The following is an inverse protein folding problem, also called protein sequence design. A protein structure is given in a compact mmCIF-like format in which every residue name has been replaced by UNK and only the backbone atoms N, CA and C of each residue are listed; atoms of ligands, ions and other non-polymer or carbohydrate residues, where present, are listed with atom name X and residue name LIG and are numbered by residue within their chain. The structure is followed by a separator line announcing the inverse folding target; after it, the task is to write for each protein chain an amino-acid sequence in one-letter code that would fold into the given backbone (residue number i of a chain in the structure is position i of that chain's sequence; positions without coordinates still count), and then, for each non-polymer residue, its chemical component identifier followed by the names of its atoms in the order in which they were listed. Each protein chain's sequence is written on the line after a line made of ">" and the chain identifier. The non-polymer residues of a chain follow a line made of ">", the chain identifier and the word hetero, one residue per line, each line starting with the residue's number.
data_IF_567394756142
#
_entry.id   IF_567394756142
#
_cell.length_a   1.000
_cell.length_b   1.000
_cell.length_c   1.000
_cell.angle_alpha   90.00
_cell.angle_beta   90.00
_cell.angle_gamma   90.00
#
_symmetry.space_group_name_H-M   'P 1'
#
loop_
_entity.id
_entity.type
_entity.pdbx_description
1 polymer ?
#
# COMPACT_ATOMS: atom_id res chain seq x y z
N UNK A 1 -35.92 -9.08 -27.11
CA UNK A 1 -35.41 -10.21 -26.05
C UNK A 1 -33.77 -10.74 -26.24
N UNK A 2 -32.74 -9.80 -26.40
CA UNK A 2 -31.75 -9.73 -26.91
C UNK A 2 -30.94 -10.37 -25.97
N UNK A 3 -30.04 -11.48 -25.97
CA UNK A 3 -29.64 -12.43 -24.91
C UNK A 3 -28.12 -11.45 -25.18
N UNK A 4 -27.56 -10.46 -24.31
CA UNK A 4 -26.22 -10.25 -24.07
C UNK A 4 -25.52 -11.50 -23.72
N UNK A 5 -24.81 -12.00 -24.64
CA UNK A 5 -23.42 -13.25 -24.43
C UNK A 5 -22.45 -12.29 -23.55
N UNK A 6 -22.42 -12.66 -22.44
CA UNK A 6 -21.31 -12.16 -21.50
C UNK A 6 -19.85 -12.61 -22.04
N UNK A 7 -19.38 -12.27 -22.97
CA UNK A 7 -18.00 -12.65 -23.47
C UNK A 7 -16.93 -12.14 -22.10
N UNK A 8 -17.11 -13.19 -21.21
CA UNK A 8 -15.99 -13.54 -20.49
C UNK A 8 -14.64 -12.82 -20.87
N UNK A 9 -13.69 -12.39 -21.29
CA UNK A 9 -12.51 -12.44 -21.42
C UNK A 9 -11.52 -13.51 -20.64
N UNK A 10 -11.12 -14.93 -21.28
CA UNK A 10 -10.40 -15.06 -19.96
C UNK A 10 -9.38 -15.01 -19.73
N UNK A 11 -9.39 -14.82 -18.13
CA UNK A 11 -8.09 -13.49 -17.64
C UNK A 11 -6.85 -14.68 -17.95
N UNK A 12 -5.10 -13.76 -18.57
CA UNK A 12 -4.46 -14.47 -19.33
C UNK A 12 -3.67 -14.99 -18.23
N UNK A 13 -3.00 -15.98 -18.22
CA UNK A 13 -1.68 -17.06 -16.96
C UNK A 13 -0.73 -15.73 -16.92
N UNK A 14 -0.29 -15.01 -18.08
CA UNK A 14 0.83 -13.96 -17.96
C UNK A 14 0.17 -12.65 -18.53
N UNK A 15 0.83 -11.03 -18.30
CA UNK A 15 0.44 -10.06 -18.57
C UNK A 15 2.50 -9.50 -18.63
N UNK A 16 2.24 -8.70 -19.74
CA UNK A 16 3.03 -7.33 -19.79
C UNK A 16 2.94 -6.63 -20.38
N UNK A 17 3.48 -5.29 -19.68
CA UNK A 17 3.00 -3.94 -19.75
C UNK A 17 3.64 -3.38 -19.62
N UNK A 18 4.09 -2.83 -21.05
CA UNK A 18 5.16 -1.51 -20.92
C UNK A 18 4.31 -0.26 -20.42
N UNK A 19 5.11 0.83 -19.83
CA UNK A 19 4.57 2.14 -19.37
C UNK A 19 5.91 2.95 -19.59
N UNK A 20 5.08 4.31 -19.22
CA UNK A 20 6.08 5.66 -19.15
C UNK A 20 5.07 6.41 -18.63
N UNK A 21 5.87 7.63 -17.75
CA UNK A 21 5.10 8.15 -16.77
C UNK A 21 6.25 9.31 -16.77
N UNK A 22 5.98 10.43 -15.75
CA UNK A 22 7.03 11.05 -15.39
C UNK A 22 6.49 11.85 -13.94
N UNK A 23 7.53 12.13 -12.98
CA UNK A 23 7.13 12.10 -11.78
C UNK A 23 8.36 13.22 -11.42
N UNK A 24 7.93 14.18 -10.69
CA UNK A 24 9.06 15.37 -9.89
C UNK A 24 10.46 14.54 -9.51
N UNK A 25 10.22 13.14 -8.54
CA UNK A 25 11.14 12.71 -7.73
C UNK A 25 12.02 11.82 -9.04
N UNK A 26 11.20 11.23 -9.97
CA UNK A 26 11.91 10.32 -11.18
C UNK A 26 12.56 10.96 -12.16
N UNK A 27 11.88 12.04 -12.79
CA UNK A 27 11.96 12.38 -13.96
C UNK A 27 10.68 11.38 -15.13
N UNK A 28 11.11 12.06 -16.51
CA UNK A 28 10.69 10.69 -17.77
C UNK A 28 11.05 9.47 -17.25
N UNK A 29 10.20 8.62 -16.95
CA UNK A 29 10.54 6.87 -16.76
C UNK A 29 10.09 5.84 -17.65
N UNK A 30 10.74 4.84 -18.01
CA UNK A 30 10.48 4.25 -18.56
C UNK A 30 10.48 2.98 -17.95
N UNK A 31 9.35 1.92 -18.01
CA UNK A 31 9.55 0.61 -17.39
C UNK A 31 8.72 -0.53 -18.01
N UNK A 32 8.47 -1.64 -17.14
CA UNK A 32 7.83 -2.48 -17.42
C UNK A 32 7.31 -2.91 -16.26
N UNK A 33 5.89 -4.55 -16.53
CA UNK A 33 5.74 -4.83 -15.14
C UNK A 33 5.24 -5.75 -15.64
N UNK A 34 5.45 -6.97 -15.52
CA UNK A 34 5.11 -8.73 -15.79
C UNK A 34 4.15 -9.37 -14.62
N UNK A 35 3.47 -9.70 -14.74
CA UNK A 35 2.87 -10.79 -14.20
C UNK A 35 2.53 -12.49 -14.80
N UNK A 36 2.73 -13.62 -14.05
CA UNK A 36 2.72 -14.81 -14.35
C UNK A 36 1.59 -15.21 -13.16
N UNK A 37 0.71 -15.93 -13.10
CA UNK A 37 -0.64 -16.60 -12.36
C UNK A 37 -0.28 -18.22 -12.99
N UNK A 38 -0.36 -18.83 -11.15
CA UNK A 38 -0.84 -20.26 -11.63
C UNK A 38 0.81 -21.01 -11.79
N UNK A 39 1.82 -20.11 -11.14
CA UNK A 39 3.28 -20.79 -11.66
C UNK A 39 3.15 -22.03 -10.22
N UNK A 40 3.69 -22.97 -10.98
CA UNK A 40 3.71 -24.74 -9.77
C UNK A 40 2.17 -24.38 -9.03
N UNK A 41 1.28 -23.89 -8.82
CA UNK A 41 0.44 -23.31 -8.22
C UNK A 41 -0.88 -22.67 -8.63
N UNK A 42 -2.15 -22.93 -8.32
CA UNK A 42 -3.10 -22.28 -9.37
C UNK A 42 -3.34 -20.99 -8.91
N UNK A 43 -3.22 -20.89 -7.32
CA UNK A 43 -3.31 -19.68 -6.54
C UNK A 43 -2.15 -18.79 -6.30
N UNK A 44 -1.00 -19.42 -6.61
CA UNK A 44 0.65 -18.48 -6.92
C UNK A 44 0.77 -17.82 -7.94
N UNK A 45 1.40 -16.51 -7.80
CA UNK A 45 1.81 -15.73 -8.58
C UNK A 45 2.73 -15.33 -8.66
N UNK A 46 3.91 -15.24 -9.53
CA UNK A 46 4.92 -14.12 -9.80
C UNK A 46 5.26 -12.63 -10.51
N UNK A 47 5.35 -11.53 -9.75
CA UNK A 47 5.25 -10.55 -10.31
C UNK A 47 6.52 -9.80 -10.15
N UNK A 48 6.88 -8.99 -11.71
CA UNK A 48 8.37 -8.20 -11.46
C UNK A 48 7.63 -7.34 -12.48
N UNK A 49 8.39 -5.67 -11.53
CA UNK A 49 9.02 -4.75 -12.43
C UNK A 49 9.46 -4.16 -12.48
N UNK A 50 10.52 -3.37 -13.64
CA UNK A 50 11.44 -2.75 -13.60
C UNK A 50 11.14 -0.79 -14.50
N UNK A 51 11.88 -0.30 -13.67
CA UNK A 51 11.92 1.00 -14.16
C UNK A 51 13.48 1.65 -14.46
N UNK A 52 13.10 2.75 -15.24
CA UNK A 52 14.73 3.76 -15.72
C UNK A 52 13.94 4.91 -15.90
N UNK A 53 14.88 5.95 -15.74
CA UNK A 53 14.35 7.35 -15.50
C UNK A 53 15.54 8.42 -16.43
N UNK A 54 15.35 9.07 -16.98
CA UNK A 54 16.13 10.36 -17.63
C UNK A 54 16.89 10.89 -16.43
N UNK A 55 16.71 10.70 -15.46
CA UNK A 55 17.68 11.20 -14.10
C UNK A 55 18.48 10.25 -13.42
N UNK A 56 18.70 9.43 -14.55
CA UNK A 56 19.91 7.96 -13.99
C UNK A 56 19.26 6.84 -12.57
N UNK A 57 18.21 7.42 -12.36
CA UNK A 57 17.11 6.54 -11.39
C UNK A 57 17.24 5.10 -11.85
N UNK A 58 16.85 3.80 -11.12
CA UNK A 58 16.19 2.89 -11.46
C UNK A 58 15.21 2.57 -10.45
N UNK A 59 14.05 1.84 -10.41
CA UNK A 59 13.24 1.19 -9.47
C UNK A 59 13.35 -0.32 -10.21
N UNK A 60 13.80 -1.44 -9.05
CA UNK A 60 13.13 -2.70 -9.81
C UNK A 60 12.73 -3.65 -8.64
N UNK A 61 11.64 -4.19 -8.68
CA UNK A 61 10.89 -5.16 -7.48
C UNK A 61 10.54 -6.63 -8.17
N UNK A 62 10.30 -7.07 -7.35
CA UNK A 62 10.36 -8.91 -7.75
C UNK A 62 9.90 -9.73 -6.54
N UNK A 63 8.44 -10.12 -6.95
CA UNK A 63 7.45 -10.77 -5.80
C UNK A 63 7.02 -12.23 -6.54
N UNK A 64 7.26 -12.74 -5.45
CA UNK A 64 6.25 -14.48 -5.31
C UNK A 64 5.54 -14.45 -4.25
N UNK A 65 3.97 -14.24 -5.17
CA UNK A 65 2.95 -14.69 -3.86
C UNK A 65 1.92 -16.28 -3.74
N UNK A 66 1.97 -16.19 -2.44
CA UNK A 66 0.28 -17.23 -2.02
C UNK A 66 0.93 -18.60 -2.60
N UNK A 67 2.48 -18.88 -2.25
CA UNK A 67 2.46 -20.49 -2.41
C UNK A 67 2.41 -20.92 -1.38
N UNK A 68 0.87 -21.91 -1.45
CA UNK A 68 0.62 -23.23 -0.08
C UNK A 68 1.83 -24.23 -0.06
N UNK A 69 2.14 -23.60 1.42
CA UNK A 69 3.11 -25.02 2.08
C UNK A 69 2.31 -25.65 2.83
N UNK A 70 1.22 -25.71 3.30
CA UNK A 70 0.40 -26.43 3.73
C UNK A 70 -1.29 -25.80 2.95
N UNK A 71 -2.34 -26.30 3.73
CA UNK A 71 -3.93 -26.20 3.31
C UNK A 71 -3.91 -25.01 4.04
N UNK A 72 -3.21 -24.60 5.23
CA UNK A 72 -3.49 -23.21 5.69
C UNK A 72 -1.75 -22.29 6.08
N UNK A 73 -0.98 -22.45 5.41
CA UNK A 73 0.32 -21.59 5.43
C UNK A 73 0.56 -21.24 3.81
N UNK A 74 0.45 -20.48 4.05
CA UNK A 74 0.50 -19.62 2.60
C UNK A 74 2.24 -19.00 2.59
N UNK A 75 3.52 -18.92 1.61
CA UNK A 75 3.85 -18.17 1.57
C UNK A 75 4.38 -17.38 0.56
N UNK A 76 4.80 -15.97 0.71
CA UNK A 76 5.15 -14.85 -0.30
C UNK A 76 7.01 -13.95 -0.15
N UNK A 77 7.19 -13.60 -0.94
CA UNK A 77 8.11 -13.05 -0.68
C UNK A 77 7.96 -11.74 -1.72
N UNK A 78 9.12 -10.61 -1.51
CA UNK A 78 8.70 -9.48 -2.00
C UNK A 78 10.45 -9.00 -2.10
N UNK A 79 10.82 -8.48 -2.88
CA UNK A 79 12.24 -8.19 -3.27
C UNK A 79 12.18 -6.75 -3.87
N UNK A 80 12.74 -5.17 -3.33
CA UNK A 80 12.54 -3.92 -3.60
C UNK A 80 13.88 -3.59 -3.49
N UNK A 81 14.35 -2.82 -4.42
CA UNK A 81 15.98 -1.80 -4.93
C UNK A 81 15.05 -0.80 -5.44
N UNK A 82 16.14 0.08 -4.82
CA UNK A 82 16.11 1.57 -5.96
C UNK A 82 17.31 2.26 -5.88
N UNK A 83 17.50 2.72 -6.66
CA UNK A 83 18.39 4.17 -6.83
C UNK A 83 17.62 5.50 -7.47
N UNK A 84 17.59 6.43 -6.35
CA UNK A 84 16.75 7.44 -6.60
C UNK A 84 18.33 8.62 -6.77
N UNK A 85 18.09 9.31 -8.05
CA UNK A 85 19.16 10.05 -8.02
C UNK A 85 18.26 11.64 -7.62
N UNK A 86 18.73 12.45 -7.27
CA UNK A 86 18.14 14.22 -7.00
C UNK A 86 17.16 14.00 -5.88
N UNK A 87 16.59 12.50 -5.41
CA UNK A 87 15.11 12.90 -4.52
C UNK A 87 15.25 13.32 -3.66
N UNK A 88 13.55 13.80 -3.44
CA UNK A 88 13.69 14.62 -1.81
C UNK A 88 13.81 14.01 -1.01
N UNK A 89 14.42 14.08 0.22
CA UNK A 89 14.06 13.63 1.42
C UNK A 89 13.85 14.49 2.37
N UNK A 90 13.68 14.33 3.93
CA UNK A 90 13.05 15.29 4.86
C UNK A 90 13.59 14.22 6.07
N UNK A 91 14.59 14.87 6.47
CA UNK A 91 15.90 13.91 7.48
C UNK A 91 15.68 15.00 8.99
N UNK A 92 15.50 13.64 10.32
CA UNK A 92 15.35 14.19 11.31
C UNK A 92 14.05 15.11 11.48
N UNK A 93 14.38 16.19 12.17
CA UNK A 93 13.32 17.48 12.47
C UNK A 93 12.63 17.65 11.41
N UNK A 94 13.38 17.85 10.13
CA UNK A 94 12.39 18.01 9.10
C UNK A 94 11.34 17.20 8.25
N UNK A 95 11.39 15.91 8.99
CA UNK A 95 10.09 15.37 9.10
C UNK A 95 8.81 15.56 10.02
N UNK A 96 8.84 16.55 10.71
CA UNK A 96 8.00 17.06 12.27
C UNK A 96 7.00 17.93 11.33
N UNK A 97 5.54 17.12 11.71
CA UNK A 97 4.46 17.69 11.28
C UNK A 97 4.20 19.30 11.09
N UNK A 98 5.16 20.18 11.89
CA UNK A 98 5.52 21.78 11.67
C UNK A 98 6.43 22.04 11.00
N UNK A 99 7.04 21.27 10.66
CA UNK A 99 8.16 21.78 9.91
C UNK A 99 8.10 22.26 8.14
N UNK A 100 8.62 22.92 7.62
CA UNK A 100 8.92 23.99 6.28
C UNK A 100 8.76 22.61 5.35
N UNK A 101 8.45 22.78 4.57
CA UNK A 101 8.29 22.05 2.76
C UNK A 101 9.93 22.48 2.57
N UNK A 102 10.46 23.73 2.78
CA UNK A 102 12.03 24.22 2.27
C UNK A 102 12.85 23.18 3.25
N UNK A 103 12.95 22.61 4.15
CA UNK A 103 13.57 21.71 4.46
C UNK A 103 13.85 20.23 4.14
N UNK A 104 13.81 20.67 2.65
CA UNK A 104 13.94 18.75 2.47
C UNK A 104 15.29 18.87 1.53
N UNK A 105 15.57 17.59 1.80
CA UNK A 105 17.46 17.76 1.44
C UNK A 105 17.51 17.00 -0.16
N UNK A 106 17.75 17.27 -1.38
CA UNK A 106 17.37 16.94 -2.92
C UNK A 106 19.25 16.28 -2.88
N UNK A 107 18.86 15.23 -2.51
CA UNK A 107 20.11 13.71 -2.44
C UNK A 107 19.76 12.50 -3.23
N UNK A 108 21.45 11.70 -3.88
CA UNK A 108 20.60 10.49 -4.18
C UNK A 108 20.40 9.79 -3.14
N UNK A 109 19.26 8.68 -3.18
CA UNK A 109 19.27 7.18 -1.99
C UNK A 109 19.78 6.31 -2.82
N UNK A 110 19.88 5.30 -2.41
CA UNK A 110 19.70 4.20 -2.39
C UNK A 110 19.13 3.37 -1.81
N UNK A 111 18.08 2.55 -1.82
CA UNK A 111 16.85 1.74 -0.41
C UNK A 111 16.64 0.14 -1.27
N UNK A 112 16.59 -0.33 -0.21
CA UNK A 112 16.28 -1.79 -0.53
C UNK A 112 15.25 -1.88 0.74
N UNK A 113 14.53 -3.14 0.69
CA UNK A 113 13.58 -3.66 1.06
C UNK A 113 13.36 -5.14 0.50
N UNK A 114 13.59 -6.25 2.01
CA UNK A 114 13.35 -7.36 1.30
C UNK A 114 12.72 -8.25 2.72
N UNK A 115 11.20 -9.06 2.12
CA UNK A 115 10.70 -9.46 3.08
C UNK A 115 10.03 -11.04 2.28
N UNK A 116 10.05 -11.87 3.59
CA UNK A 116 9.61 -13.23 4.01
C UNK A 116 8.15 -13.15 4.36
N UNK A 117 7.31 -13.57 4.03
CA UNK A 117 5.87 -13.73 4.63
C UNK A 117 5.54 -15.31 4.85
N UNK A 118 5.08 -15.60 6.04
CA UNK A 118 4.66 -16.86 6.12
C UNK A 118 3.06 -16.68 6.94
N UNK A 119 2.47 -16.65 5.99
CA UNK A 119 0.81 -16.42 6.62
C UNK A 119 0.06 -17.58 6.60
N UNK A 120 -0.81 -17.69 7.85
CA UNK A 120 -1.20 -18.40 8.44
C UNK A 120 -3.02 -18.59 8.45
N UNK A 121 -3.39 -19.07 7.95
CA UNK A 121 -4.62 -18.90 7.85
C UNK A 121 -5.95 -19.42 8.92
N UNK A 122 -6.70 -18.71 9.78
CA UNK A 122 -7.63 -19.21 10.89
C UNK A 122 -8.63 -20.05 10.15
N UNK A 123 -8.99 -21.37 11.12
CA UNK A 123 -9.82 -22.25 10.58
C UNK A 123 -11.35 -21.73 10.48
N UNK A 124 -12.05 -20.75 10.37
CA UNK A 124 -13.04 -20.26 10.56
C UNK A 124 -13.50 -19.08 9.19
N UNK A 125 -14.25 -18.59 9.66
CA UNK A 125 -14.76 -17.42 8.22
C UNK A 125 -15.09 -18.77 7.10
N UNK A 126 -14.24 -18.03 5.85
CA UNK A 126 -14.56 -18.60 5.10
C UNK A 126 -13.37 -19.52 4.83
N UNK A 127 -12.10 -19.69 5.10
CA UNK A 127 -11.69 -21.09 5.25
C UNK A 127 -12.16 -21.83 6.12
N UNK A 128 -13.00 -22.25 6.68
CA UNK A 128 -13.56 -23.15 7.29
C UNK A 128 -13.94 -24.31 6.69
N UNK A 129 -14.41 -23.62 5.57
CA UNK A 129 -15.59 -24.42 4.27
C UNK A 129 -14.62 -24.82 2.90
N UNK A 130 -13.40 -23.70 2.44
CA UNK A 130 -13.13 -23.36 1.63
C UNK A 130 -11.58 -23.69 1.53
N UNK A 131 -10.92 -24.09 2.55
CA UNK A 131 -9.84 -23.88 2.58
C UNK A 131 -8.81 -22.82 2.27
N UNK A 132 -7.46 -22.46 2.13
CA UNK A 132 -7.11 -21.74 1.78
C UNK A 132 -7.53 -20.78 0.52
N UNK A 133 -8.17 -21.65 -0.75
CA UNK A 133 -8.85 -21.48 -1.65
C UNK A 133 -9.87 -20.02 -1.25
N UNK A 134 -10.35 -20.53 -0.35
CA UNK A 134 -11.33 -19.08 0.38
C UNK A 134 -10.92 -17.72 -0.13
N UNK A 135 -9.80 -17.76 0.43
CA UNK A 135 -8.96 -16.11 -0.06
C UNK A 135 -8.71 -15.61 -1.23
N UNK A 136 -9.22 -16.52 -2.22
CA UNK A 136 -8.95 -16.32 -3.95
C UNK A 136 -10.06 -16.08 -4.61
N UNK A 137 -11.56 -16.27 -3.71
CA UNK A 137 -13.15 -16.32 -4.53
C UNK A 137 -12.79 -14.70 -5.06
N UNK A 138 -13.42 -14.61 -6.15
CA UNK A 138 -13.51 -13.00 -6.78
C UNK A 138 -14.86 -12.24 -5.93
N UNK A 139 -15.35 -12.92 -5.27
CA UNK A 139 -16.85 -12.18 -4.66
C UNK A 139 -17.07 -13.17 -3.33
N UNK A 140 -16.91 -12.50 -1.91
CA UNK A 140 -17.12 -12.94 -0.76
C UNK A 140 -18.35 -12.41 -0.27
N UNK A 141 -19.18 -13.38 0.90
CA UNK A 141 -20.36 -12.61 2.10
C UNK A 141 -19.86 -11.91 3.25
N UNK A 142 -19.94 -10.65 2.79
CA UNK A 142 -19.21 -9.87 3.57
C UNK A 142 -20.97 -9.18 4.79
N UNK A 143 -21.81 -10.01 5.37
CA UNK A 143 -23.17 -9.71 5.58
C UNK A 143 -23.04 -9.86 6.90
N UNK A 144 -21.47 -10.54 7.56
CA UNK A 144 -21.49 -10.89 9.32
C UNK A 144 -20.54 -9.85 9.61
N UNK A 145 -20.51 -9.23 10.77
CA UNK A 145 -19.43 -8.50 11.32
C UNK A 145 -18.64 -9.73 12.47
N UNK A 146 -18.36 -10.79 12.31
CA UNK A 146 -17.49 -11.56 13.27
C UNK A 146 -16.73 -12.25 11.94
N UNK A 147 -15.27 -12.12 12.97
CA UNK A 147 -14.45 -13.13 12.16
C UNK A 147 -14.42 -14.52 12.35
N UNK A 148 -15.16 -15.20 13.09
CA UNK A 148 -15.63 -16.67 13.05
C UNK A 148 -16.72 -17.06 11.67
N UNK A 149 -17.45 -15.86 11.70
CA UNK A 149 -18.63 -15.99 10.66
C UNK A 149 -18.39 -15.62 9.46
N UNK A 150 -17.82 -14.95 8.95
CA UNK A 150 -17.15 -14.41 7.79
C UNK A 150 -15.70 -13.83 7.43
N UNK A 151 -15.17 -13.52 6.26
CA UNK A 151 -14.35 -13.16 5.64
C UNK A 151 -13.09 -13.94 6.02
N UNK A 152 -11.65 -13.60 5.57
CA UNK A 152 -10.98 -14.20 6.08
C UNK A 152 -9.84 -13.31 6.92
N UNK A 153 -9.63 -14.37 7.71
CA UNK A 153 -8.91 -13.89 9.56
C UNK A 153 -7.04 -14.58 8.75
N UNK A 154 -6.38 -14.28 9.29
CA UNK A 154 -4.83 -14.89 9.20
C UNK A 154 -4.01 -14.19 10.19
N UNK A 155 -2.97 -14.75 10.43
CA UNK A 155 -1.99 -14.20 11.45
C UNK A 155 -0.67 -13.98 10.25
N UNK A 156 0.14 -13.31 10.29
CA UNK A 156 1.32 -13.38 9.08
C UNK A 156 2.17 -13.37 10.19
N UNK A 157 4.06 -14.25 10.24
CA UNK A 157 5.09 -13.69 10.25
C UNK A 157 6.00 -13.16 9.20
N UNK A 158 6.62 -11.93 9.39
CA UNK A 158 7.35 -11.36 8.33
C UNK A 158 8.37 -11.22 8.74
N UNK A 159 9.75 -11.99 8.73
CA UNK A 159 11.12 -11.56 8.50
C UNK A 159 11.34 -10.31 7.72
N UNK A 160 11.88 -9.51 7.82
CA UNK A 160 12.32 -8.17 6.86
C UNK A 160 13.92 -7.97 7.13
N UNK A 161 14.22 -7.27 5.54
CA UNK A 161 15.55 -6.26 5.70
C UNK A 161 15.39 -4.80 5.11
N UNK A 162 15.49 -3.53 5.37
CA UNK A 162 15.47 -2.52 4.87
C UNK A 162 16.83 -1.82 5.34
N UNK A 163 17.29 -1.07 4.07
CA UNK A 163 18.21 -0.13 3.92
C UNK A 163 17.84 0.63 3.54
N UNK A 164 18.62 2.21 3.59
CA UNK A 164 18.22 3.34 3.12
C UNK A 164 19.98 4.19 3.34
N UNK A 165 20.41 4.07 2.06
CA UNK A 165 21.89 4.63 1.91
C UNK A 165 21.52 6.21 1.56
N UNK A 166 22.15 7.36 1.94
CA UNK A 166 22.02 8.65 1.64
C UNK A 166 23.21 9.22 1.01
N UNK A 167 23.30 10.10 0.04
CA UNK A 167 24.71 10.68 -0.16
C UNK A 167 25.43 11.58 0.30
N UNK A 168 26.80 11.58 0.27
CA UNK A 168 27.83 11.73 1.26
C UNK A 168 27.87 13.46 1.90
N UNK A 169 26.32 14.31 1.09
CA UNK A 169 26.35 15.55 2.06
C UNK A 169 25.68 15.35 3.31
N UNK A 170 24.73 14.35 3.81
CA UNK A 170 24.11 13.67 4.48
C UNK A 170 24.24 12.57 5.18
N UNK A 171 25.57 12.10 5.03
CA UNK A 171 25.62 10.66 5.34
C UNK A 171 25.26 9.73 6.63
N UNK A 172 23.87 9.56 6.25
CA UNK A 172 23.27 8.05 6.76
C UNK A 172 23.34 6.80 6.02
N UNK A 173 23.55 6.12 6.59
CA UNK A 173 23.33 4.75 6.51
C UNK A 173 22.57 4.13 7.10
N UNK A 174 21.60 4.24 6.75
CA UNK A 174 20.39 3.18 7.83
C UNK A 174 20.25 1.72 7.42
N UNK A 175 20.38 1.05 8.61
CA UNK A 175 19.69 -0.54 8.01
C UNK A 175 18.92 -0.99 9.36
N UNK A 176 17.63 -1.78 8.59
CA UNK A 176 16.78 -2.36 9.52
C UNK A 176 16.14 -3.52 9.38
N UNK A 177 16.67 -4.70 10.24
CA UNK A 177 16.27 -6.48 10.16
C UNK A 177 15.54 -6.43 11.14
N UNK A 178 14.81 -7.33 11.23
CA UNK A 178 13.42 -7.87 11.99
C UNK A 178 12.52 -8.48 12.14
N UNK A 179 11.47 -8.70 12.33
CA UNK A 179 10.20 -9.48 12.48
C UNK A 179 8.92 -9.05 12.34
N UNK A 180 7.92 -8.71 11.66
CA UNK A 180 6.87 -7.68 11.83
C UNK A 180 5.44 -9.31 11.54
N UNK A 181 4.61 -9.39 12.91
CA UNK A 181 3.74 -9.81 13.10
C UNK A 181 2.35 -8.92 12.80
N UNK A 182 1.56 -9.43 11.85
CA UNK A 182 0.26 -8.73 11.49
C UNK A 182 -0.76 -9.80 11.94
N UNK A 183 -1.38 -9.62 12.92
CA UNK A 183 -2.89 -9.84 12.60
C UNK A 183 -4.43 -9.44 11.18
N UNK A 184 -4.47 -10.14 10.56
CA UNK A 184 -5.60 -9.51 9.83
C UNK A 184 -6.66 -10.22 9.69
N UNK A 185 -7.56 -9.49 9.18
CA UNK A 185 -8.85 -9.97 9.23
C UNK A 185 -9.72 -9.01 7.74
N UNK A 186 -9.72 -9.41 7.01
CA UNK A 186 -10.32 -9.09 5.26
C UNK A 186 -11.97 -9.91 5.03
N UNK A 187 -12.53 -8.80 5.68
CA UNK A 187 -14.55 -9.45 5.09
C UNK A 187 -14.89 -8.38 4.44
N UNK A 188 -14.16 -8.19 3.37
CA UNK A 188 -14.81 -6.93 1.96
C UNK A 188 -14.94 -8.26 1.10
N UNK A 189 -16.43 -7.69 0.57
CA UNK A 189 -16.74 -8.67 -0.90
C UNK A 189 -16.00 -9.02 -2.09
N UNK A 190 -15.23 -7.95 -2.37
CA UNK A 190 -14.24 -8.20 -2.97
C UNK A 190 -12.72 -7.27 -2.54
N UNK A 191 -11.71 -8.26 -3.00
CA UNK A 191 -9.87 -7.21 -2.29
C UNK A 191 -9.57 -6.43 -3.48
N UNK A 192 -10.34 -6.89 -5.39
CA UNK A 192 -10.09 -5.50 -6.07
C UNK A 192 -10.85 -4.55 -6.48
N UNK A 193 -12.24 -4.51 -5.60
CA UNK A 193 -12.67 -3.55 -6.13
C UNK A 193 -14.45 -3.82 -4.76
N UNK A 194 -13.83 -3.56 -3.46
CA UNK A 194 -14.49 -4.08 -2.72
C UNK A 194 -15.85 -2.23 -2.54
N UNK A 195 -16.86 -3.20 -2.41
CA UNK A 195 -17.84 -2.47 -2.10
C UNK A 195 -18.65 -2.55 -0.74
N UNK A 196 -18.62 -3.67 -0.27
CA UNK A 196 -19.14 -3.73 1.32
C UNK A 196 -17.96 -4.80 1.70
N UNK A 197 -18.17 -4.46 3.28
CA UNK A 197 -17.37 -5.22 4.54
C UNK A 197 -16.13 -4.46 4.83
N UNK A 198 -15.52 -4.82 5.27
CA UNK A 198 -14.24 -4.13 5.73
C UNK A 198 -12.53 -4.92 5.98
N UNK A 199 -11.48 -3.80 6.09
CA UNK A 199 -10.42 -4.78 6.20
C UNK A 199 -9.88 -4.31 7.53
N UNK A 200 -9.34 -4.86 8.29
CA UNK A 200 -8.28 -4.75 9.79
C UNK A 200 -7.28 -5.16 9.92
N UNK A 201 -6.60 -4.68 9.99
CA UNK A 201 -5.09 -4.81 10.21
C UNK A 201 -4.24 -4.61 11.44
N UNK A 202 -3.61 -5.51 12.61
CA UNK A 202 -3.14 -5.30 13.56
C UNK A 202 -1.66 -5.82 13.34
N UNK A 203 -0.44 -4.76 13.46
CA UNK A 203 0.82 -5.22 12.85
C UNK A 203 1.39 -4.66 14.39
N UNK A 204 2.24 -5.65 14.46
CA UNK A 204 3.75 -5.39 15.50
C UNK A 204 4.61 -5.73 15.11
N UNK A 205 5.44 -4.56 14.81
CA UNK A 205 7.36 -4.83 14.60
C UNK A 205 8.46 -4.71 15.93
N UNK A 206 9.19 -5.71 15.50
CA UNK A 206 10.23 -5.65 15.72
C UNK A 206 11.87 -5.09 15.23
N UNK A 207 12.49 -4.54 15.65
CA UNK A 207 13.80 -4.59 14.56
C UNK A 207 14.82 -3.95 15.86
N UNK A 208 16.27 -4.03 15.07
CA UNK A 208 17.24 -3.80 15.27
C UNK A 208 18.13 -2.99 13.78
N UNK A 209 19.61 -2.19 14.29
CA UNK A 209 19.96 -2.00 13.05
C UNK A 209 21.36 -3.66 12.73
N UNK A 210 21.49 -4.61 13.76
CA UNK A 210 22.00 -5.42 14.15
C UNK A 210 21.51 -6.53 14.75
N UNK A 211 21.36 -7.81 14.43
CA UNK A 211 21.11 -9.03 15.12
C UNK A 211 21.92 -9.24 16.48
N UNK A 212 23.40 -8.25 16.67
CA UNK A 212 24.17 -8.80 17.76
C UNK A 212 23.89 -7.41 18.96
N UNK A 213 23.06 -6.41 18.73
CA UNK A 213 22.17 -5.39 19.30
C UNK A 213 21.12 -5.91 20.39
N UNK A 214 21.78 -5.46 21.53
CA UNK A 214 20.49 -5.76 22.58
C UNK A 214 19.04 -4.44 22.63
N UNK A 215 19.45 -2.93 21.78
CA UNK A 215 19.17 -2.36 21.29
C UNK A 215 17.59 -2.43 20.47
N UNK A 216 16.46 -3.39 20.98
CA UNK A 216 15.52 -3.61 19.86
C UNK A 216 14.57 -2.64 20.25
N UNK A 217 14.16 -1.90 19.30
CA UNK A 217 12.72 -1.32 18.98
C UNK A 217 11.39 -1.74 18.57
N UNK A 218 10.53 -1.51 18.89
CA UNK A 218 9.19 -1.82 18.89
C UNK A 218 8.30 -0.45 18.42
N UNK A 219 7.25 -1.27 17.58
CA UNK A 219 6.31 -0.10 16.65
C UNK A 219 5.06 -1.00 16.66
N UNK A 220 3.52 -0.35 17.05
CA UNK A 220 2.36 -0.95 16.66
C UNK A 220 1.33 0.00 15.92
N UNK A 221 0.70 -1.06 14.36
CA UNK A 221 0.12 0.06 13.65
C UNK A 221 -1.04 -0.65 13.61
N UNK A 222 -2.71 0.03 13.42
CA UNK A 222 -3.15 -0.69 13.46
C UNK A 222 -4.13 0.40 12.22
N UNK A 223 -4.59 -0.79 10.67
CA UNK A 223 -5.40 0.05 9.97
C UNK A 223 -6.94 -0.35 9.96
N UNK A 224 -7.81 -0.10 9.72
CA UNK A 224 -8.87 -0.37 9.51
C UNK A 224 -10.23 0.50 8.50
N UNK A 225 -10.30 -0.31 7.26
CA UNK A 225 -11.27 -0.14 6.19
C UNK A 225 -12.42 -0.23 6.17
N UNK A 226 -13.18 0.46 5.79
CA UNK A 226 -14.76 0.37 5.71
C UNK A 226 -15.56 0.49 4.82
N UNK A 227 -16.36 -0.05 3.66
CA UNK A 227 -16.83 0.03 2.43
C UNK A 227 -18.32 -0.17 2.93
N UNK A 228 -18.97 0.79 2.03
CA UNK A 228 -20.33 1.37 2.03
C UNK A 228 -21.40 1.29 0.86
N UNK A 229 -21.73 0.81 0.06
CA UNK A 229 -22.21 0.63 -1.20
C UNK A 229 -24.03 1.39 -1.38
N UNK A 230 -23.50 2.32 -2.31
CA UNK A 230 -24.17 3.61 -2.15
C UNK A 230 -25.60 3.10 -3.39
N UNK A 231 -25.56 1.83 -4.10
CA UNK A 231 -26.08 1.29 -5.34
C UNK A 231 -25.89 1.76 -6.25
N UNK A 232 -26.58 2.18 -7.56
CA UNK A 232 -26.41 2.13 -8.42
C UNK A 232 -27.51 3.79 -8.48
N UNK A 233 -26.71 4.62 -9.64
CA UNK A 233 -27.30 5.81 -10.11
C UNK A 233 -28.22 5.54 -11.29
N UNK A 234 -28.96 5.30 -11.41
CA UNK A 234 -29.00 4.16 -13.06
C UNK A 234 -28.88 5.54 -14.23
N UNK A 235 -28.37 5.31 -15.44
CA UNK A 235 -27.86 5.66 -16.45
C UNK A 235 -26.19 6.81 -16.28
N UNK A 236 -26.17 6.59 -15.27
CA UNK A 236 -24.57 6.87 -14.83
C UNK A 236 -24.21 6.19 -14.45
N UNK A 237 -23.89 5.63 -13.51
CA UNK A 237 -23.19 4.87 -12.54
C UNK A 237 -23.72 3.51 -12.01
N UNK A 238 -22.92 2.35 -12.61
CA UNK A 238 -23.53 1.48 -12.45
C UNK A 238 -23.65 1.23 -10.76
N UNK A 239 -22.51 1.75 -10.14
CA UNK A 239 -22.16 1.42 -8.49
C UNK A 239 -21.61 2.70 -8.36
N UNK A 240 -22.11 2.97 -7.32
CA UNK A 240 -21.38 3.84 -6.05
C UNK A 240 -21.02 3.81 -4.68
N UNK A 241 -19.81 3.94 -3.93
CA UNK A 241 -18.87 3.15 -2.95
C UNK A 241 -18.35 4.33 -1.92
N UNK A 242 -19.30 4.66 -1.16
CA UNK A 242 -18.20 5.02 -0.01
C UNK A 242 -17.22 4.42 0.86
N UNK A 243 -15.95 4.93 0.88
CA UNK A 243 -14.92 3.49 1.55
C UNK A 243 -13.81 4.83 2.67
N UNK A 244 -13.42 4.41 3.77
CA UNK A 244 -13.37 4.89 5.05
C UNK A 244 -12.12 4.38 5.55
N UNK A 245 -10.92 5.25 5.74
CA UNK A 245 -9.67 3.80 5.83
C UNK A 245 -9.48 5.33 7.25
N UNK A 246 -9.26 4.52 8.37
CA UNK A 246 -8.03 5.26 9.79
C UNK A 246 -6.91 4.33 9.80
N UNK A 247 -6.01 4.64 10.09
CA UNK A 247 -5.16 4.53 10.60
C UNK A 247 -3.96 5.31 11.95
N UNK A 248 -3.53 4.07 12.63
CA UNK A 248 -2.53 4.73 13.63
C UNK A 248 -1.88 4.09 13.51
N UNK A 249 -0.59 4.55 14.45
CA UNK A 249 0.44 3.71 14.78
C UNK A 249 1.24 4.89 16.12
N UNK A 250 1.85 3.89 16.49
CA UNK A 250 2.66 4.41 17.85
C UNK A 250 4.17 3.50 17.99
N UNK A 251 5.13 4.17 18.34
CA UNK A 251 6.41 3.15 18.55
C UNK A 251 7.34 3.58 20.24
N UNK A 252 5.97 2.42 21.08
CA UNK A 252 6.55 2.97 22.81
C UNK A 252 8.05 2.79 23.00
N UNK A 253 8.72 1.86 21.72
CA UNK A 253 10.58 2.06 22.48
C UNK A 253 11.13 3.85 22.37
N UNK A 254 10.25 4.25 21.80
CA UNK A 254 10.95 5.85 21.18
C UNK A 254 11.26 6.85 22.11
N UNK A 255 11.51 6.86 23.61
CA UNK A 255 12.03 7.56 24.55
C UNK A 255 12.64 6.33 25.82
N UNK A 256 12.76 5.37 25.34
CA UNK A 256 13.93 4.20 25.47
C UNK A 256 15.25 4.61 25.71
N UNK A 257 15.78 5.36 26.37
CA UNK A 257 16.99 6.01 26.09
C UNK A 257 18.47 5.18 27.22
N UNK A 258 19.73 5.50 26.85
CA UNK A 258 20.18 4.53 27.65
C UNK A 258 21.15 5.86 28.58
N UNK A 259 21.84 5.84 29.01
CA UNK A 259 22.69 6.60 30.05
C UNK A 259 23.50 7.80 29.36
N UNK A 260 23.54 7.19 27.99
CA UNK A 260 24.43 8.36 27.06
C UNK A 260 23.76 8.91 26.04
N UNK A 261 22.29 9.01 25.96
CA UNK A 261 21.02 9.56 25.91
C UNK A 261 21.30 9.01 24.15
N UNK A 262 21.60 7.74 24.07
CA UNK A 262 20.92 7.21 23.07
C UNK A 262 19.73 6.20 22.74
N UNK A 263 18.88 6.99 22.20
CA UNK A 263 17.35 6.09 22.18
C UNK A 263 17.34 5.12 21.43
N UNK A 264 16.42 4.18 21.74
CA UNK A 264 15.71 2.79 20.91
C UNK A 264 14.59 3.50 19.71
N UNK A 265 15.22 3.99 18.79
CA UNK A 265 14.54 4.15 17.75
C UNK A 265 14.36 3.68 16.40
N UNK A 266 13.38 3.18 15.82
CA UNK A 266 13.62 2.60 14.18
C UNK A 266 14.78 3.88 13.61
N UNK A 267 14.82 2.83 12.66
CA UNK A 267 16.15 4.06 11.48
C UNK A 267 14.79 4.90 10.40
N UNK A 268 15.26 6.13 10.25
CA UNK A 268 14.04 6.89 10.22
C UNK A 268 13.13 6.24 8.90
N UNK A 269 13.65 5.61 7.76
CA UNK A 269 12.67 5.42 7.09
C UNK A 269 12.05 3.93 7.44
N UNK A 270 11.60 3.54 8.95
CA UNK A 270 10.86 2.53 9.28
C UNK A 270 10.63 3.29 10.60
N UNK A 271 10.48 4.79 10.41
CA UNK A 271 9.17 5.56 11.30
C UNK A 271 7.81 5.42 10.96
N UNK A 272 7.46 6.09 11.71
CA UNK A 272 6.13 6.04 11.90
C UNK A 272 5.88 7.24 10.53
N UNK A 273 5.35 7.02 9.47
CA UNK A 273 4.99 8.02 8.13
C UNK A 273 3.93 8.00 7.95
N UNK A 274 3.79 9.38 7.37
CA UNK A 274 2.55 10.08 6.70
C UNK A 274 3.31 10.86 5.24
N UNK A 275 2.47 10.77 4.26
CA UNK A 275 2.45 11.20 3.11
C UNK A 275 3.26 9.59 1.95
N UNK A 276 2.91 10.19 0.55
CA UNK A 276 3.58 9.17 -0.29
C UNK A 276 2.24 8.60 -0.55
N UNK A 277 2.14 7.16 -1.34
CA UNK A 277 1.17 6.92 -2.21
C UNK A 277 -0.36 6.38 -1.99
N UNK A 278 -0.31 6.04 -0.38
CA UNK A 278 -1.30 6.06 0.26
C UNK A 278 -1.94 6.68 1.59
N UNK A 279 -1.08 7.74 2.39
CA UNK A 279 -2.01 8.33 3.11
C UNK A 279 -1.01 9.92 2.73
N UNK A 280 -2.16 10.84 3.25
CA UNK A 280 -2.14 11.88 2.91
C UNK A 280 -1.27 12.24 1.34
N UNK A 281 -1.82 11.78 0.44
CA UNK A 281 -1.72 11.68 -0.78
C UNK A 281 -1.28 12.99 -1.82
N UNK A 282 -0.98 14.22 -1.05
CA UNK A 282 -0.70 15.60 -1.64
C UNK A 282 0.78 15.56 -1.79
N UNK A 283 1.65 14.67 -0.65
CA UNK A 283 2.80 15.12 -0.01
C UNK A 283 3.78 14.04 -0.62
N UNK A 284 4.92 14.26 -0.54
CA UNK A 284 5.83 13.32 -1.16
C UNK A 284 6.49 12.60 0.12
N UNK A 285 6.62 11.26 -0.17
CA UNK A 285 7.03 9.88 0.88
C UNK A 285 7.85 10.26 1.93
N UNK A 286 7.56 9.91 3.17
CA UNK A 286 7.99 10.61 4.16
C UNK A 286 8.39 11.63 4.82
N UNK A 287 7.16 12.65 3.71
CA UNK A 287 7.25 14.08 4.65
C UNK A 287 7.02 14.42 5.70
N UNK A 288 6.17 13.41 6.72
CA UNK A 288 5.66 13.63 7.87
C UNK A 288 6.21 12.59 8.67
N UNK A 289 7.45 12.39 9.49
CA UNK A 289 7.60 11.06 10.10
C UNK A 289 7.87 10.98 11.68
N UNK A 290 7.88 10.25 12.34
CA UNK A 290 8.10 10.74 14.00
C UNK A 290 7.91 9.38 14.81
N UNK A 291 7.60 9.48 16.29
CA UNK A 291 7.10 8.30 16.68
C UNK A 291 5.56 7.34 16.47
N UNK A 292 4.99 8.64 16.75
CA UNK A 292 3.13 8.19 16.38
C UNK A 292 2.57 8.97 15.09
N UNK A 293 1.48 7.98 14.60
CA UNK A 293 0.68 8.80 13.80
C UNK A 293 -0.99 8.50 14.14
N UNK A 294 -1.55 9.53 13.56
CA UNK A 294 -2.95 9.14 12.81
C UNK A 294 -3.31 9.97 12.04
N UNK A 295 -4.74 8.92 10.71
CA UNK A 295 -4.79 9.31 9.56
C UNK A 295 -5.98 9.16 9.39
N UNK A 296 -6.77 9.57 8.88
CA UNK A 296 -8.13 9.39 8.19
C UNK A 296 -8.42 9.53 6.75
N UNK A 297 -8.99 8.35 5.88
CA UNK A 297 -8.81 9.03 4.41
C UNK A 297 -11.02 8.54 4.58
N UNK A 298 -11.20 9.23 3.41
CA UNK A 298 -12.56 8.97 3.10
C UNK A 298 -12.39 9.67 1.04
N UNK A 299 -12.93 7.99 0.45
CA UNK A 299 -13.50 8.44 -1.09
C UNK A 299 -14.50 7.68 -1.77
N UNK A 300 -15.34 8.64 -1.70
CA UNK A 300 -16.44 8.18 -2.87
C UNK A 300 -15.81 7.86 -4.19
N UNK A 301 -16.12 6.67 -4.39
CA UNK A 301 -15.97 5.83 -5.40
C UNK A 301 -17.16 5.42 -6.51
N UNK A 302 -16.47 5.78 -8.15
CA UNK A 302 -18.10 5.71 -8.75
C UNK A 302 -17.80 5.03 -10.18
N UNK A 303 -18.39 3.92 -10.27
CA UNK A 303 -18.37 2.97 -11.19
C UNK A 303 -19.65 3.76 -12.89
N UNK A 304 -18.74 4.49 -13.60
CA UNK A 304 -19.90 4.57 -14.71
C UNK A 304 -20.50 3.37 -15.59
N UNK A 305 -21.42 3.38 -16.09
CA UNK A 305 -21.76 2.66 -16.84
C UNK A 305 -21.38 2.50 -18.31
N UNK A 306 -20.77 3.54 -18.59
CA UNK A 306 -20.05 3.51 -19.99
C UNK A 306 -18.62 2.97 -19.34
N UNK A 307 -17.98 1.47 -20.08
CA UNK A 307 -16.96 1.35 -19.94
C UNK A 307 -16.31 1.26 -21.30
N UNK A 308 -16.13 1.83 -22.30
CA UNK A 308 -15.69 2.36 -23.57
C UNK A 308 -14.28 1.62 -24.16
N UNK A 309 -13.63 1.17 -22.50
CA UNK A 309 -11.85 1.26 -22.31
C UNK A 309 -11.90 -0.44 -23.71
N UNK A 310 -12.65 -1.45 -23.50
CA UNK A 310 -12.42 -2.79 -23.83
C UNK A 310 -13.12 -2.34 -25.78
N UNK A 311 -13.35 -1.50 -26.02
CA UNK A 311 -14.17 -1.25 -27.43
C UNK A 311 -12.16 -0.49 -28.24
N UNK A 312 -11.69 0.27 -27.68
CA UNK A 312 -10.36 0.83 -28.35
C UNK A 312 -9.60 0.06 -28.85
N UNK A 313 -9.06 0.22 -29.74
CA UNK A 313 -7.83 -0.59 -30.57
C UNK A 313 -6.69 -0.69 -29.59
N UNK A 314 -5.87 -1.66 -29.53
CA UNK A 314 -4.63 -1.79 -29.05
C UNK A 314 -4.75 -2.02 -27.32
N UNK A 315 -6.02 -1.19 -26.61
CA UNK A 315 -6.01 -1.17 -25.43
C UNK A 315 -7.15 -2.74 -24.97
N UNK A 316 -8.18 -3.35 -26.17
CA UNK A 316 -9.14 -3.92 -26.04
C UNK A 316 -8.12 -5.66 -26.24
N UNK A 317 -7.11 -5.80 -26.15
CA UNK A 317 -5.84 -6.55 -26.17
C UNK A 317 -5.87 -7.05 -24.34
N UNK A 318 -5.98 -6.29 -23.52
CA UNK A 318 -5.92 -6.21 -22.49
C UNK A 318 -7.26 -6.56 -21.87
N UNK A 319 -7.32 -7.74 -20.58
CA UNK A 319 -8.37 -7.22 -19.61
C UNK A 319 -8.74 -6.09 -19.26
N UNK A 320 -9.91 -5.58 -19.40
CA UNK A 320 -10.39 -4.47 -18.76
C UNK A 320 -11.86 -4.27 -18.05
N UNK A 321 -12.03 -4.98 -17.19
CA UNK A 321 -13.11 -5.37 -16.66
C UNK A 321 -14.22 -4.11 -16.32
N UNK A 322 -13.33 -3.15 -15.54
CA UNK A 322 -13.52 -1.88 -15.29
C UNK A 322 -12.91 -0.74 -15.65
N UNK A 323 -13.05 0.50 -15.47
CA UNK A 323 -12.39 1.88 -15.04
C UNK A 323 -13.66 2.53 -13.96
N UNK A 324 -12.72 3.78 -13.23
CA UNK A 324 -13.83 4.05 -12.12
C UNK A 324 -13.10 5.45 -11.86
N UNK A 325 -13.98 6.49 -11.94
CA UNK A 325 -13.85 7.55 -11.16
C UNK A 325 -13.92 7.68 -9.44
N UNK A 326 -12.36 8.26 -8.44
CA UNK A 326 -12.50 8.52 -7.48
C UNK A 326 -12.62 9.98 -6.81
N UNK A 327 -12.77 10.39 -5.58
CA UNK A 327 -12.92 11.41 -5.17
C UNK A 327 -12.41 11.13 -4.08
N UNK A 328 -11.54 11.99 -3.12
CA UNK A 328 -11.12 11.98 -2.20
C UNK A 328 -10.69 12.91 -1.53
N UNK A 329 -10.52 12.94 0.26
CA UNK A 329 -10.15 13.61 1.30
C UNK A 329 -9.17 12.75 2.05
N UNK A 330 -7.80 12.91 2.60
CA UNK A 330 -7.28 12.33 3.61
C UNK A 330 -6.86 13.71 4.85
N UNK A 331 -6.81 13.56 5.95
CA UNK A 331 -6.36 14.48 7.04
C UNK A 331 -5.58 13.42 7.91
N UNK A 332 -4.13 13.68 8.33
CA UNK A 332 -3.57 13.32 9.81
C UNK A 332 -2.23 13.87 10.29
N UNK A 333 -2.10 13.20 10.76
CA UNK A 333 -1.00 14.16 11.59
C UNK A 333 0.15 12.69 12.22
N UNK A 334 1.82 12.94 12.30
CA UNK A 334 2.40 12.66 13.30
C UNK A 334 2.81 13.55 14.23
N UNK A 335 3.22 12.87 16.08
CA UNK A 335 3.89 13.11 17.08
C UNK A 335 5.02 12.47 17.22
N UNK A 336 5.65 13.22 18.29
CA UNK A 336 6.88 12.87 19.17
C UNK A 336 5.96 11.88 20.19
N UNK A 337 4.95 11.81 20.48
CA UNK A 337 4.16 11.35 21.69
C UNK A 337 2.82 10.87 21.00
N UNK A 338 2.54 9.41 21.67
CA UNK A 338 0.95 9.35 21.31
C UNK A 338 -0.14 9.35 22.72
N UNK A 339 -0.58 11.05 21.76
CA UNK A 339 -1.63 11.97 22.69
C UNK A 339 -2.51 11.89 21.77
N UNK A 340 -3.74 11.89 22.23
CA UNK A 340 -5.33 12.10 21.20
C UNK A 340 -5.35 13.57 20.82
N UNK A 341 -5.19 14.01 21.44
CA UNK A 341 -5.63 15.89 21.46
C UNK A 341 -4.57 16.28 20.75
N UNK A 342 -2.71 15.70 20.95
CA UNK A 342 -1.83 16.29 19.73
C UNK A 342 -2.26 15.78 18.63
N UNK A 343 -2.27 14.22 18.60
CA UNK A 343 -2.89 13.36 17.13
C UNK A 343 -3.85 14.62 16.23
N UNK A 344 -5.13 15.27 17.24
CA UNK A 344 -5.92 15.69 16.73
C UNK A 344 -5.62 17.21 16.35
N UNK A 345 -4.66 18.08 16.91
CA UNK A 345 -4.50 19.46 16.41
C UNK A 345 -3.61 19.58 15.01
N UNK A 346 -3.78 20.50 14.24
CA UNK A 346 -2.85 20.73 13.39
C UNK A 346 -2.74 19.70 12.52
N UNK A 347 -3.66 19.35 11.61
CA UNK A 347 -3.86 17.97 10.66
C UNK A 347 -3.17 18.11 9.73
N UNK A 348 -2.62 17.85 8.92
CA UNK A 348 -2.38 17.74 7.49
C UNK A 348 -3.41 17.25 6.52
N UNK A 349 -3.37 17.53 5.61
CA UNK A 349 -4.64 17.65 4.62
C UNK A 349 -4.40 17.47 3.06
N UNK A 350 -5.27 16.51 2.56
CA UNK A 350 -5.20 16.29 1.04
C UNK A 350 -6.36 16.18 0.44
N UNK A 351 -6.79 16.72 -0.80
CA UNK A 351 -7.69 16.60 -1.41
C UNK A 351 -7.37 16.30 -2.83
N UNK A 352 -8.61 15.14 -3.32
CA UNK A 352 -7.84 15.34 -4.82
C UNK A 352 -8.96 13.98 -5.41
N UNK A 353 -8.60 13.78 -6.61
CA UNK A 353 -9.35 12.87 -8.02
C UNK A 353 -8.66 11.75 -8.59
N UNK A 354 -8.88 10.70 -8.34
CA UNK A 354 -8.37 9.58 -9.35
C UNK A 354 -9.39 8.90 -10.54
N UNK A 355 -8.57 8.45 -11.38
CA UNK A 355 -9.19 7.54 -12.40
C UNK A 355 -8.32 5.94 -11.58
N UNK A 356 -9.23 5.11 -11.63
CA UNK A 356 -8.59 3.53 -11.55
C UNK A 356 -9.12 2.87 -12.56
N UNK A 357 -8.75 1.82 -12.88
CA UNK A 357 -8.94 0.75 -13.69
C UNK A 357 -8.61 -0.16 -13.84
N UNK A 358 -8.66 -1.48 -13.93
CA UNK A 358 -8.38 -3.23 -13.98
C UNK A 358 -7.54 -3.14 -15.16
N UNK A 359 -6.46 -3.59 -15.08
CA UNK A 359 -5.62 -4.45 -16.09
C UNK A 359 -5.37 -5.73 -15.55
N UNK A 360 -5.67 -6.77 -16.25
CA UNK A 360 -5.22 -7.92 -16.17
C UNK A 360 -5.09 -8.69 -14.76
N UNK A 361 -6.79 -8.06 -14.11
CA UNK A 361 -6.63 -8.58 -12.61
C UNK A 361 -5.56 -7.61 -11.73
N UNK A 362 -5.00 -6.61 -12.19
CA UNK A 362 -4.03 -5.61 -11.33
C UNK A 362 -4.90 -4.28 -11.37
N UNK A 363 -4.71 -3.77 -9.80
CA UNK A 363 -5.36 -1.76 -10.40
C UNK A 363 -4.46 -1.28 -10.58
N UNK A 364 -4.58 -0.26 -11.46
CA UNK A 364 -3.80 0.67 -11.80
C UNK A 364 -4.32 2.08 -11.41
N UNK A 365 -4.14 3.08 -10.94
CA UNK A 365 -4.80 4.15 -10.57
C UNK A 365 -3.44 5.48 -11.07
N UNK A 366 -4.36 6.44 -11.37
CA UNK A 366 -3.67 7.49 -11.54
C UNK A 366 -4.56 8.83 -11.31
N UNK A 367 -3.62 9.75 -10.03
CA UNK A 367 -4.76 10.23 -9.35
C UNK A 367 -3.49 11.97 -9.48
N UNK A 368 -4.25 12.88 -9.00
CA UNK A 368 -4.21 14.45 -8.72
C UNK A 368 -4.49 14.54 -7.41
N UNK A 369 -3.58 14.90 -6.80
CA UNK A 369 -3.57 15.42 -5.19
C UNK A 369 -3.57 16.87 -4.84
N UNK A 370 -4.15 17.79 -3.74
CA UNK A 370 -3.48 18.80 -3.54
C UNK A 370 -3.17 18.75 -2.07
N UNK A 371 -2.45 19.33 -1.76
CA UNK A 371 -2.62 19.47 0.15
C UNK A 371 -2.65 21.51 0.58
N UNK A 372 -2.20 21.21 1.40
CA UNK A 372 -1.19 23.14 1.45
C UNK A 372 0.07 23.61 1.16
N UNK A 373 0.88 22.26 1.00
CA UNK A 373 2.29 22.52 0.76
C UNK A 373 2.51 21.91 -1.21
N UNK A 374 2.01 20.49 -1.64
CA UNK A 374 2.24 20.36 -3.09
C UNK A 374 0.73 19.91 -3.45
N UNK A 375 0.81 20.06 -4.77
CA UNK A 375 0.14 19.49 -5.85
C UNK A 375 0.77 18.26 -6.32
N UNK A 376 0.54 17.25 -6.31
CA UNK A 376 1.23 16.06 -7.02
C UNK A 376 0.43 14.99 -8.38
N UNK A 377 0.32 15.13 -9.23
CA UNK A 377 0.49 14.05 -10.39
C UNK A 377 0.89 12.90 -9.75
N UNK A 378 0.31 11.77 -9.70
CA UNK A 378 1.03 10.01 -9.68
C UNK A 378 0.58 8.98 -10.65
N UNK A 379 0.89 7.98 -11.27
CA UNK A 379 0.65 7.13 -11.54
C UNK A 379 1.35 5.46 -10.68
N UNK A 380 -0.14 4.90 -10.06
CA UNK A 380 0.67 3.84 -9.45
C UNK A 380 0.43 2.57 -9.76
N UNK A 381 0.47 1.43 -9.02
CA UNK A 381 -0.11 -0.17 -9.02
C UNK A 381 -0.59 0.27 -7.64
N UNK A 382 -1.84 -0.88 -7.91
CA UNK A 382 -2.67 -1.09 -6.62
C UNK A 382 -3.60 0.30 -6.08
N UNK A 383 -4.55 0.07 -4.84
CA UNK A 383 -4.91 0.76 -4.17
C UNK A 383 -4.67 1.03 -2.80
N UNK A 384 -5.28 2.34 -2.03
CA UNK A 384 -4.91 2.87 -1.22
C UNK A 384 -5.04 2.02 0.06
N UNK A 385 -6.56 1.61 0.01
CA UNK A 385 -7.26 0.12 1.30
C UNK A 385 -8.35 0.18 0.41
#
# INVERSE_FOLDING_TARGET
>A
MLLASNVTAKEKDSAFVPFLFSTETLGLSVGVAGVAKGVWQPQAALFGMGLYSDKDSYIGFLSAYNYALTDRLLFSTQLYQAKLNQAPYYIGNQGNNGSSIEGKSIVDGFEENYKLEFKFLLPWGVIKDDGYMGMFKPQRDSSFASPIDSGVTSISLIPFYTSRKLSKAISSDETAKGIRLALDWDNRDSTRNPTKGSHTELTFSMGSESWANEEIWNQIELQNSQYFSLGSLGGIFEQQVLAFDFYTADTPSWNRCDESLTCVRPPEHEQVSLGGLYRLRSYTGGRYHGRSAIHYSAEYRMLPEWQPLGSIPVINYYDLPWWQWVAFVDVGRVAEEYDLKTLHTDMQWSVGGAVRLQVEGVVVRAEVAKGSEESLFRVMINQPF
#
